data_IF_199484430244
#
_entry.id   IF_199484430244
#
_cell.length_a   1.000
_cell.length_b   1.000
_cell.length_c   1.000
_cell.angle_alpha   90.00
_cell.angle_beta   90.00
_cell.angle_gamma   90.00
#
_symmetry.space_group_name_H-M   'P 1'
#
loop_
_entity.id
_entity.type
_entity.pdbx_description
1 polymer ?
#
# COMPACT_ATOMS: atom_id res chain seq x y z
N UNK A 1 -5.55 -19.01 -2.67
CA UNK A 1 -4.66 -18.04 -3.29
C UNK A 1 -5.65 -17.04 -3.79
N UNK A 2 -5.63 -15.81 -2.78
CA UNK A 2 -6.55 -14.23 -2.89
C UNK A 2 -4.98 -13.85 -4.10
N UNK A 3 -6.07 -12.88 -5.27
CA UNK A 3 -5.15 -12.21 -6.18
C UNK A 3 -5.71 -10.97 -6.60
N UNK A 4 -5.76 -9.20 -6.70
CA UNK A 4 -6.64 -8.33 -6.62
C UNK A 4 -5.51 -7.41 -7.45
N UNK A 5 -6.11 -6.03 -8.08
CA UNK A 5 -5.44 -5.07 -7.98
C UNK A 5 -6.55 -3.55 -7.73
N UNK A 6 -5.74 -2.81 -7.48
CA UNK A 6 -5.94 -1.92 -6.40
C UNK A 6 -5.69 -0.74 -7.31
N UNK A 7 -6.46 -0.19 -8.51
CA UNK A 7 -6.53 1.07 -9.44
C UNK A 7 -6.12 2.59 -8.77
N UNK A 8 -5.12 3.23 -9.50
CA UNK A 8 -5.03 4.40 -9.07
C UNK A 8 -3.28 4.50 -8.37
N UNK A 9 -3.31 5.67 -8.13
CA UNK A 9 -2.12 6.38 -7.73
C UNK A 9 -1.74 5.82 -6.03
N UNK A 10 -0.71 4.95 -5.86
CA UNK A 10 -0.31 4.58 -4.60
C UNK A 10 -0.08 6.11 -3.49
N UNK A 11 -0.52 6.20 -2.57
CA UNK A 11 0.07 7.14 -1.72
C UNK A 11 0.28 6.64 -0.43
N UNK A 12 1.61 7.36 0.46
CA UNK A 12 1.93 7.09 1.21
C UNK A 12 1.03 7.34 2.70
N UNK A 13 1.46 6.42 3.92
CA UNK A 13 0.30 7.02 5.14
C UNK A 13 1.29 7.79 5.20
N UNK A 14 0.92 9.00 5.99
CA UNK A 14 1.51 9.99 6.61
C UNK A 14 1.04 9.76 8.29
N UNK A 15 1.95 9.54 9.17
CA UNK A 15 1.83 9.37 10.18
C UNK A 15 2.49 10.85 11.37
N UNK A 16 1.69 11.92 10.55
CA UNK A 16 2.41 13.06 11.34
C UNK A 16 2.03 13.78 12.52
N UNK A 17 3.23 14.35 13.10
CA UNK A 17 3.12 15.74 13.88
C UNK A 17 2.72 17.08 12.74
N UNK A 18 2.48 18.01 13.54
CA UNK A 18 2.37 19.23 13.10
C UNK A 18 3.02 19.84 12.75
N UNK A 19 3.21 20.03 11.28
CA UNK A 19 4.74 21.24 10.59
C UNK A 19 3.92 22.34 10.61
N UNK A 20 5.01 23.33 11.47
CA UNK A 20 4.79 25.11 10.81
C UNK A 20 5.40 25.93 9.80
N UNK A 21 5.25 25.88 8.93
CA UNK A 21 6.11 26.90 8.03
C UNK A 21 6.35 27.86 8.31
N UNK A 22 7.81 28.24 7.99
CA UNK A 22 8.06 29.26 8.87
C UNK A 22 8.64 29.44 10.06
N UNK A 23 8.41 28.55 10.56
CA UNK A 23 8.92 28.84 12.18
C UNK A 23 7.92 28.97 12.92
N UNK A 24 6.63 29.80 12.33
CA UNK A 24 5.48 30.04 13.34
C UNK A 24 4.72 29.31 14.18
N UNK A 25 4.01 30.08 14.76
CA UNK A 25 2.90 29.32 15.50
C UNK A 25 1.76 28.48 15.61
N UNK A 26 1.36 28.67 14.47
CA UNK A 26 0.07 28.20 13.93
C UNK A 26 0.90 27.12 13.52
N UNK A 27 0.05 25.73 13.71
CA UNK A 27 0.22 24.52 13.22
C UNK A 27 -0.66 24.67 12.48
N UNK A 28 -0.24 23.23 11.09
CA UNK A 28 -0.99 23.01 10.06
C UNK A 28 -1.56 21.13 10.30
N UNK A 29 -2.44 20.87 10.13
CA UNK A 29 -2.73 19.40 9.74
C UNK A 29 -1.90 18.54 9.12
N UNK A 30 -1.49 17.69 9.60
CA UNK A 30 -0.84 16.83 8.87
C UNK A 30 -2.03 15.77 8.54
N UNK A 31 -1.92 16.01 7.31
CA UNK A 31 -2.51 14.41 6.52
C UNK A 31 -2.36 13.67 6.95
N UNK A 32 -3.35 12.87 7.03
CA UNK A 32 -3.18 11.42 7.68
C UNK A 32 -3.79 10.94 5.97
N UNK A 33 -2.75 10.55 5.34
CA UNK A 33 -3.24 9.97 4.03
C UNK A 33 -3.48 8.64 4.58
N UNK A 34 -5.12 8.26 5.05
CA UNK A 34 -5.77 7.29 5.43
C UNK A 34 -6.63 7.06 4.40
N UNK A 35 -6.37 7.15 3.20
CA UNK A 35 -8.08 7.31 2.23
C UNK A 35 -7.11 6.25 1.46
N UNK A 36 -5.85 6.25 1.21
CA UNK A 36 -5.65 5.08 -0.05
C UNK A 36 -5.95 3.49 0.66
N UNK A 37 -5.47 3.81 2.34
CA UNK A 37 -5.67 2.30 2.66
C UNK A 37 -7.11 1.90 2.96
N UNK A 38 -7.88 2.62 3.30
CA UNK A 38 -9.21 2.94 3.26
C UNK A 38 -9.59 2.12 2.07
N UNK A 39 -9.62 2.60 0.85
CA UNK A 39 -9.64 2.39 -0.58
C UNK A 39 -9.40 0.94 -0.97
N UNK A 40 -7.98 0.30 -0.53
CA UNK A 40 -7.91 -0.88 -0.49
C UNK A 40 -8.39 -1.48 0.06
N UNK A 41 -8.93 -1.56 1.58
CA UNK A 41 -9.89 -1.80 2.04
C UNK A 41 -11.24 -2.31 1.32
N UNK A 42 -11.98 -1.15 1.15
CA UNK A 42 -12.67 -1.26 0.03
C UNK A 42 -12.94 -2.39 -0.87
N UNK A 43 -11.06 -1.68 -2.13
CA UNK A 43 -11.61 -2.85 -3.14
C UNK A 43 -11.00 -4.50 -2.83
N UNK A 44 -10.40 -4.41 -1.70
CA UNK A 44 -10.31 -5.97 -0.85
C UNK A 44 -11.67 -6.56 -0.53
N UNK A 45 -12.76 -6.00 0.29
CA UNK A 45 -13.78 -5.89 0.20
C UNK A 45 -14.87 -6.94 -0.70
N UNK A 46 -14.30 -5.77 -1.85
CA UNK A 46 -15.24 -6.41 -3.29
C UNK A 46 -15.05 -7.56 -3.30
N UNK A 47 -13.84 -8.40 -3.24
CA UNK A 47 -13.17 -9.58 -3.83
C UNK A 47 -14.25 -10.36 -2.84
N UNK A 48 -14.81 -10.07 -1.92
CA UNK A 48 -15.80 -11.21 -1.24
C UNK A 48 -15.55 -12.72 -1.28
N UNK A 49 -14.31 -12.80 -0.50
CA UNK A 49 -13.10 -13.83 -0.30
C UNK A 49 -13.57 -14.13 1.10
N UNK A 50 -13.41 -15.36 1.44
CA UNK A 50 -13.50 -15.86 3.24
C UNK A 50 -12.17 -15.63 4.00
N UNK A 51 -12.07 -14.87 4.99
CA UNK A 51 -11.09 -14.35 5.35
C UNK A 51 -9.55 -15.86 5.77
N UNK A 52 -8.51 -15.46 5.44
CA UNK A 52 -7.86 -17.31 5.77
C UNK A 52 -7.32 -17.34 6.78
N UNK A 53 -7.63 -18.63 6.91
CA UNK A 53 -6.68 -18.38 8.18
C UNK A 53 -5.18 -19.45 8.05
N UNK A 54 -3.98 -19.38 9.09
CA UNK A 54 -3.30 -20.32 9.28
C UNK A 54 -1.91 -18.99 8.84
N UNK A 55 -0.86 -19.21 8.64
CA UNK A 55 0.19 -18.49 8.04
C UNK A 55 0.02 -18.52 6.58
N UNK A 56 0.57 -17.15 6.56
CA UNK A 56 0.31 -16.41 5.13
C UNK A 56 1.68 -15.76 4.71
N UNK A 57 1.57 -15.74 2.99
CA UNK A 57 2.65 -14.93 2.59
C UNK A 57 2.06 -13.99 1.62
N UNK A 58 2.65 -12.78 1.83
CA UNK A 58 2.12 -11.62 1.19
C UNK A 58 2.90 -10.78 0.30
N UNK A 59 2.19 -10.66 -1.03
CA UNK A 59 3.33 -9.82 -2.37
C UNK A 59 2.69 -9.01 -2.62
N UNK A 60 3.21 -7.40 -2.71
CA UNK A 60 3.00 -6.19 -2.84
C UNK A 60 3.78 -5.37 -3.68
N UNK A 61 3.22 -5.36 -5.00
CA UNK A 61 4.10 -4.43 -5.87
C UNK A 61 2.97 -3.16 -5.99
N UNK A 62 3.54 -2.29 -6.12
CA UNK A 62 3.36 -0.91 -5.78
C UNK A 62 3.80 -0.32 -7.01
N UNK A 63 2.91 0.43 -8.58
CA UNK A 63 3.08 0.88 -9.50
C UNK A 63 2.74 2.13 -9.70
N UNK A 64 3.98 2.92 -9.78
CA UNK A 64 3.86 4.72 -9.27
C UNK A 64 3.83 5.03 -11.18
N UNK A 65 3.42 5.80 -11.32
CA UNK A 65 3.18 6.88 -12.31
C UNK A 65 4.84 7.28 -12.64
N UNK A 66 5.13 6.69 -14.07
CA UNK A 66 6.72 6.58 -14.44
C UNK A 66 7.18 8.22 -15.36
N UNK A 67 7.78 9.13 -14.32
CA UNK A 67 8.24 10.48 -15.37
C UNK A 67 8.49 10.55 -16.62
N UNK A 68 8.33 11.79 -17.40
CA UNK A 68 9.57 11.57 -18.57
C UNK A 68 10.68 11.33 -18.68
N UNK A 69 11.50 11.53 -17.89
CA UNK A 69 12.55 11.41 -17.44
C UNK A 69 13.28 10.90 -15.94
N UNK A 70 13.11 9.01 -15.93
CA UNK A 70 13.42 8.57 -15.02
C UNK A 70 14.93 8.83 -14.55
N UNK A 71 15.26 8.52 -13.28
CA UNK A 71 16.80 8.05 -12.81
C UNK A 71 17.23 7.00 -13.21
N UNK A 72 16.21 6.22 -12.83
CA UNK A 72 16.64 4.69 -13.61
C UNK A 72 15.48 3.64 -13.73
N UNK A 73 15.41 2.73 -13.68
CA UNK A 73 14.55 1.34 -14.16
C UNK A 73 13.15 1.33 -13.10
N UNK A 74 13.73 1.52 -12.31
CA UNK A 74 12.95 0.98 -10.84
C UNK A 74 12.83 2.81 -9.90
N UNK A 75 11.47 3.29 -9.13
CA UNK A 75 11.73 4.55 -8.65
C UNK A 75 12.61 4.50 -7.30
N UNK A 76 13.27 5.03 -7.46
CA UNK A 76 14.47 5.13 -6.42
C UNK A 76 14.14 6.70 -5.66
N UNK A 77 12.76 7.50 -5.83
CA UNK A 77 12.54 8.74 -5.58
C UNK A 77 11.57 8.29 -4.62
N UNK A 78 11.10 9.51 -3.48
CA UNK A 78 9.70 9.51 -2.80
C UNK A 78 8.48 9.08 -3.48
N UNK A 79 7.51 8.40 -3.13
CA UNK A 79 7.54 7.94 -1.59
C UNK A 79 8.47 6.27 -1.41
N UNK A 80 8.60 6.76 -0.28
CA UNK A 80 9.39 5.43 0.56
C UNK A 80 8.21 3.93 0.59
N UNK A 81 9.05 3.10 0.47
CA UNK A 81 8.58 1.58 0.48
C UNK A 81 7.92 1.34 1.63
N UNK A 82 8.44 1.96 2.59
CA UNK A 82 7.61 0.95 4.13
C UNK A 82 6.80 2.47 4.15
N UNK A 83 6.29 3.35 3.91
CA UNK A 83 5.39 4.73 3.99
C UNK A 83 4.33 3.70 3.00
N UNK A 84 4.39 3.30 2.09
CA UNK A 84 3.46 2.95 0.90
C UNK A 84 3.03 1.65 1.70
N UNK A 85 3.29 1.06 2.32
CA UNK A 85 2.96 -0.42 2.89
C UNK A 85 2.32 -0.04 4.18
N UNK A 86 2.85 0.97 4.85
CA UNK A 86 1.84 1.00 6.06
C UNK A 86 0.13 1.22 6.28
N UNK A 87 -0.02 0.21 7.41
CA UNK A 87 -1.44 0.29 7.71
C UNK A 87 -1.85 -0.44 6.55
N UNK A 88 -1.52 -0.98 5.17
CA UNK A 88 -2.14 -1.58 4.55
C UNK A 88 -2.57 -2.98 5.29
N UNK A 89 -1.59 -3.43 5.81
CA UNK A 89 -1.83 -5.16 6.27
C UNK A 89 -3.19 -5.07 7.79
N UNK A 90 -2.83 -3.71 8.45
CA UNK A 90 -4.03 -4.07 9.51
C UNK A 90 -5.52 -3.52 8.68
N UNK A 91 -5.47 -2.61 7.62
CA UNK A 91 -6.45 -2.28 6.94
C UNK A 91 -7.12 -3.41 6.25
N UNK A 92 -6.81 -4.71 6.64
CA UNK A 92 -7.25 -6.15 5.44
C UNK A 92 -7.78 -6.91 6.70
N UNK A 93 -7.63 -6.75 8.12
CA UNK A 93 -7.92 -7.80 9.48
C UNK A 93 -9.62 -7.71 9.03
N UNK A 94 -10.05 -9.33 8.90
CA UNK A 94 -11.09 -9.14 8.68
C UNK A 94 -11.69 -9.54 7.55
N UNK A 95 -10.77 -9.42 6.68
CA UNK A 95 -11.39 -9.72 5.28
C UNK A 95 -10.63 -9.99 4.49
N UNK A 96 -8.95 -10.46 4.03
CA UNK A 96 -8.33 -10.87 3.62
C UNK A 96 -7.32 -12.45 4.65
N UNK A 97 -7.52 -11.58 5.80
CA UNK A 97 -7.04 -12.68 6.82
C UNK A 97 -8.01 -12.25 8.22
N UNK A 98 -7.74 -12.63 9.23
CA UNK A 98 -8.59 -12.79 10.89
C UNK A 98 -7.20 -11.52 11.21
N UNK A 99 -6.30 -11.95 11.31
CA UNK A 99 -5.29 -10.62 12.20
C UNK A 99 -3.83 -10.83 11.36
N UNK A 100 -3.32 -9.45 10.81
CA UNK A 100 -1.95 -9.03 10.44
C UNK A 100 -0.99 -9.82 10.63
N UNK A 101 -0.94 -10.22 12.02
CA UNK A 101 -0.26 -11.32 12.57
C UNK A 101 -0.33 -12.76 12.23
N UNK A 102 -0.48 -12.86 10.76
CA UNK A 102 -0.59 -14.34 10.73
C UNK A 102 0.28 -14.70 9.22
N UNK A 103 0.90 -12.92 8.89
CA UNK A 103 1.69 -12.49 7.87
C UNK A 103 3.09 -13.17 8.29
N UNK A 104 3.80 -13.89 7.89
CA UNK A 104 4.85 -14.59 8.48
C UNK A 104 6.12 -14.24 7.06
N UNK A 105 5.64 -14.19 6.02
CA UNK A 105 6.41 -13.67 4.79
C UNK A 105 5.66 -12.69 3.95
N UNK A 106 6.43 -11.56 3.64
CA UNK A 106 6.36 -10.41 3.17
C UNK A 106 7.14 -9.96 1.57
N UNK A 107 6.67 -9.54 1.09
CA UNK A 107 7.67 -9.18 -0.60
C UNK A 107 7.13 -7.54 -0.70
N UNK A 108 7.78 -6.78 -0.66
CA UNK A 108 6.67 -5.26 -0.98
C UNK A 108 8.20 -4.76 -1.70
N UNK A 109 7.62 -4.39 -3.71
CA UNK A 109 8.29 -3.65 -4.43
C UNK A 109 7.51 -2.59 -4.63
N UNK A 110 8.71 -1.54 -5.32
CA UNK A 110 7.83 -0.65 -5.88
C UNK A 110 8.47 -0.48 -7.53
N UNK A 111 7.39 -0.33 -8.57
CA UNK A 111 7.73 -0.20 -9.95
C UNK A 111 6.98 1.13 -10.57
N UNK A 112 7.44 1.22 -11.40
CA UNK A 112 6.78 2.54 -12.62
C UNK A 112 5.87 1.94 -13.42
N UNK A 113 4.71 2.41 -13.70
CA UNK A 113 3.39 2.13 -14.38
C UNK A 113 4.41 1.82 -15.63
N UNK A 114 3.72 1.38 -16.83
CA UNK A 114 3.72 0.78 -18.09
C UNK A 114 2.13 0.90 -18.79
N UNK A 115 2.52 0.70 -20.19
CA UNK A 115 1.16 0.66 -20.65
C UNK A 115 0.08 -0.44 -20.39
N UNK A 116 0.75 -1.62 -20.16
CA UNK A 116 0.41 -2.68 -19.52
C UNK A 116 -0.09 -2.65 -18.42
N UNK A 117 0.50 -1.85 -17.20
CA UNK A 117 -0.01 -2.08 -15.97
C UNK A 117 0.02 -0.47 -15.45
N UNK A 118 -1.40 -0.22 -15.08
CA UNK A 118 -1.17 1.16 -14.58
C UNK A 118 -1.21 1.78 -13.37
N UNK A 119 -0.95 2.82 -12.92
CA UNK A 119 -0.54 2.96 -11.62
C UNK A 119 -1.79 1.95 -10.63
N UNK A 120 -1.26 1.34 -9.19
CA UNK A 120 -1.81 0.78 -8.97
C UNK A 120 -1.00 -0.24 -7.88
N UNK A 121 -1.72 -1.03 -7.23
CA UNK A 121 -1.15 -2.52 -6.53
C UNK A 121 -1.93 -3.83 -6.49
N UNK A 122 -1.12 -4.11 -7.11
CA UNK A 122 -0.92 -5.77 -7.19
C UNK A 122 -0.87 -6.31 -6.01
N UNK A 123 -1.79 -7.31 -5.29
CA UNK A 123 -1.96 -7.90 -3.78
C UNK A 123 -2.20 -9.26 -4.15
N UNK A 124 -1.03 -10.05 -3.98
CA UNK A 124 -0.61 -11.56 -3.93
C UNK A 124 -1.18 -11.99 -2.32
N UNK A 125 -1.91 -12.95 -2.09
CA UNK A 125 -2.28 -13.49 -0.44
C UNK A 125 -2.21 -15.21 -0.61
N UNK A 126 -0.83 -15.46 -0.34
CA UNK A 126 -1.06 -17.32 -0.67
C UNK A 126 -0.76 -17.82 0.60
N UNK A 127 -1.13 -19.08 0.98
CA UNK A 127 -1.18 -19.48 2.32
C UNK A 127 0.50 -19.88 2.33
N UNK A 128 0.93 -19.81 3.47
CA UNK A 128 2.26 -20.61 3.75
C UNK A 128 2.59 -21.48 4.85
N UNK A 129 3.63 -22.36 4.41
CA UNK A 129 3.64 -23.49 4.99
C UNK A 129 4.65 -22.88 6.30
#
# INVERSE_FOLDING_TARGET
MISFFVAGIPRPTQTGSVIRPGGGKRAFPMYRNTEWASYCRLVASQQKVEPLAGPLSVCLSFYLPRPKKPKCERPITRPDLDNLEKKLLDAWNGILWHDDAQVVIKMVEKCYATASTPPGLWVIVQESI
#
